data_IF_069555790245
#
_entry.id   IF_069555790245
#
_cell.length_a   1.000
_cell.length_b   1.000
_cell.length_c   1.000
_cell.angle_alpha   90.00
_cell.angle_beta   90.00
_cell.angle_gamma   90.00
#
_symmetry.space_group_name_H-M   'P 1'
#
loop_
_entity.id
_entity.type
_entity.pdbx_description
1 polymer ?
#
# COMPACT_ATOMS: atom_id res chain seq x y z
N UNK A 1 -10.13 -8.52 -7.20
CA UNK A 1 -8.77 -8.75 -6.39
C UNK A 1 -8.57 -7.50 -5.91
N UNK A 2 -8.55 -7.05 -4.86
CA UNK A 2 -8.95 -5.60 -3.96
C UNK A 2 -7.56 -4.47 -4.10
N UNK A 3 -6.11 -4.93 -4.16
CA UNK A 3 -5.37 -4.24 -4.68
C UNK A 3 -5.81 -3.22 -6.37
N UNK A 4 -5.99 -4.13 -7.00
CA UNK A 4 -6.60 -3.66 -8.20
C UNK A 4 -7.62 -2.31 -8.12
N UNK A 5 -8.89 -3.14 -7.61
CA UNK A 5 -10.04 -2.57 -6.72
C UNK A 5 -9.20 -0.93 -6.15
N UNK A 6 -8.63 -0.86 -5.32
CA UNK A 6 -8.23 0.68 -4.73
C UNK A 6 -7.17 0.60 -5.42
N UNK A 7 -6.06 0.26 -6.22
CA UNK A 7 -5.59 1.19 -7.79
C UNK A 7 -6.63 1.88 -8.80
N UNK A 8 -7.83 1.55 -9.16
CA UNK A 8 -9.09 1.96 -10.16
C UNK A 8 -9.51 3.35 -8.99
N UNK A 9 -10.24 2.74 -7.73
CA UNK A 9 -10.84 3.92 -6.96
C UNK A 9 -10.17 5.19 -6.96
N UNK A 10 -8.90 5.15 -6.67
CA UNK A 10 -7.97 6.14 -6.21
C UNK A 10 -7.46 7.10 -7.72
N UNK A 11 -7.45 5.97 -9.03
CA UNK A 11 -7.04 6.43 -10.31
C UNK A 11 -8.38 7.46 -10.56
N UNK A 12 -9.56 6.86 -10.57
CA UNK A 12 -10.67 8.03 -10.74
C UNK A 12 -11.36 8.98 -9.97
N UNK A 13 -11.18 8.77 -8.86
CA UNK A 13 -10.55 10.29 -7.74
C UNK A 13 -10.22 11.14 -8.14
N UNK A 14 -9.05 10.93 -9.39
CA UNK A 14 -7.74 11.85 -9.57
C UNK A 14 -8.27 12.31 -10.96
N UNK A 15 -9.41 11.93 -11.68
CA UNK A 15 -9.57 12.24 -13.41
C UNK A 15 -8.23 11.65 -13.86
N UNK A 16 -7.30 10.34 -13.49
CA UNK A 16 -6.29 9.85 -13.85
C UNK A 16 -5.01 10.79 -13.87
N UNK A 17 -4.84 11.51 -13.08
CA UNK A 17 -3.77 12.13 -12.18
C UNK A 17 -3.49 11.93 -11.19
N UNK A 18 -2.12 11.82 -10.67
CA UNK A 18 -1.72 11.80 -9.36
C UNK A 18 -0.45 13.03 -8.94
N UNK A 19 -0.88 13.35 -7.47
CA UNK A 19 0.51 13.95 -7.45
C UNK A 19 1.72 12.98 -6.56
N UNK A 20 2.69 13.23 -6.78
CA UNK A 20 3.50 12.69 -6.12
C UNK A 20 3.24 11.97 -4.77
N UNK A 21 2.51 12.64 -3.93
CA UNK A 21 2.50 11.98 -2.48
C UNK A 21 1.23 11.40 -2.69
N UNK A 22 0.14 11.45 -3.59
CA UNK A 22 -0.75 10.91 -3.58
C UNK A 22 -0.29 9.32 -4.08
N UNK A 23 0.71 9.18 -5.61
CA UNK A 23 1.31 8.30 -5.83
C UNK A 23 2.06 7.31 -4.92
N UNK A 24 3.05 7.66 -4.07
CA UNK A 24 3.27 7.02 -2.79
C UNK A 24 2.15 6.84 -1.98
N UNK A 25 1.24 7.41 -1.75
CA UNK A 25 0.24 6.41 -0.48
C UNK A 25 -0.43 5.76 -1.44
N UNK A 26 -0.56 5.21 -2.70
CA UNK A 26 -1.46 4.27 -3.58
C UNK A 26 -0.44 2.99 -3.26
N UNK A 27 0.70 3.60 -3.92
CA UNK A 27 1.87 2.68 -3.34
C UNK A 27 1.51 1.80 -2.01
N UNK A 28 1.70 2.75 -0.86
CA UNK A 28 2.29 1.90 0.52
C UNK A 28 0.73 1.33 0.72
N UNK A 29 -0.43 1.91 0.55
CA UNK A 29 -1.63 1.42 0.72
C UNK A 29 -1.57 -0.51 0.10
N UNK A 30 -1.08 -0.39 -1.08
CA UNK A 30 -1.02 -1.75 -2.13
C UNK A 30 -0.04 -2.81 -1.36
N UNK A 31 0.75 -2.20 -0.91
CA UNK A 31 1.97 -2.65 -0.42
C UNK A 31 1.42 -3.77 1.23
N UNK A 32 1.11 -2.94 1.53
CA UNK A 32 -0.21 -3.26 2.84
C UNK A 32 -1.04 -4.38 2.71
N UNK A 33 -1.71 -3.94 2.00
CA UNK A 33 -2.61 -5.53 1.08
C UNK A 33 -2.08 -6.34 0.66
N UNK A 34 -0.84 -6.67 0.29
CA UNK A 34 -0.09 -7.09 -0.23
C UNK A 34 1.00 -8.46 1.06
N UNK A 35 0.90 -7.53 1.95
CA UNK A 35 1.54 -8.13 3.11
C UNK A 35 0.11 -9.30 3.74
N UNK A 36 -0.81 -8.52 3.67
CA UNK A 36 -1.80 -9.22 4.61
C UNK A 36 -2.35 -10.69 3.53
N UNK A 37 -1.78 -10.75 2.70
CA UNK A 37 -2.21 -12.45 1.55
C UNK A 37 -1.14 -13.23 1.20
N UNK A 38 0.21 -12.44 0.94
CA UNK A 38 1.06 -13.01 0.34
C UNK A 38 2.27 -13.56 1.93
N UNK A 39 2.09 -14.82 1.79
CA UNK A 39 2.76 -15.37 2.82
C UNK A 39 4.31 -15.45 2.97
N UNK A 40 4.76 -15.02 1.99
CA UNK A 40 6.08 -14.55 2.08
C UNK A 40 6.83 -12.94 1.70
N UNK A 41 6.15 -12.43 2.01
CA UNK A 41 5.79 -10.52 2.44
C UNK A 41 6.77 -10.64 3.88
N UNK A 42 7.91 -9.73 3.59
CA UNK A 42 7.87 -9.16 4.85
C UNK A 42 7.55 -7.56 4.86
N UNK A 43 7.15 -7.27 6.10
CA UNK A 43 6.82 -6.02 6.96
C UNK A 43 7.88 -4.81 6.69
N UNK A 44 8.82 -4.53 6.31
CA UNK A 44 9.38 -4.20 6.26
C UNK A 44 9.70 -3.33 4.48
N UNK A 45 9.67 -2.34 3.67
CA UNK A 45 9.86 -1.90 2.42
C UNK A 45 10.41 -0.76 3.08
N UNK A 46 11.06 -0.32 1.41
CA UNK A 46 11.51 1.68 0.94
C UNK A 46 10.76 2.02 -0.34
N UNK A 47 10.39 3.10 0.01
CA UNK A 47 9.72 3.70 -1.41
C UNK A 47 10.70 5.05 -2.13
N UNK A 48 11.13 4.16 -2.98
CA UNK A 48 12.38 5.10 -3.83
C UNK A 48 11.14 5.85 -4.97
N UNK A 49 12.14 7.12 -5.08
CA UNK A 49 11.08 7.90 -6.44
C UNK A 49 12.40 8.16 -7.23
N UNK A 50 11.77 8.42 -8.35
CA UNK A 50 12.49 8.93 -9.48
C UNK A 50 11.65 10.08 -10.25
N UNK A 51 12.24 11.12 -10.12
CA UNK A 51 11.51 12.32 -10.69
C UNK A 51 12.52 13.16 -11.77
N UNK A 52 12.05 14.20 -12.16
CA UNK A 52 12.93 15.12 -13.19
C UNK A 52 14.36 15.45 -12.12
N UNK A 53 14.47 15.79 -10.88
CA UNK A 53 15.26 16.30 -10.11
C UNK A 53 16.39 15.20 -9.65
N UNK A 54 16.01 14.22 -9.99
CA UNK A 54 16.81 12.79 -9.73
C UNK A 54 16.19 11.58 -9.16
N UNK A 55 17.12 11.04 -8.60
CA UNK A 55 16.74 9.66 -7.94
C UNK A 55 16.62 10.17 -6.09
N UNK A 56 15.47 10.29 -5.65
CA UNK A 56 15.50 9.96 -4.03
C UNK A 56 14.94 8.91 -3.01
N UNK A 57 16.11 8.42 -2.62
CA UNK A 57 15.93 6.93 -2.01
C UNK A 57 15.16 7.27 -0.48
N UNK A 58 14.35 6.65 -0.55
CA UNK A 58 13.00 6.40 0.64
C UNK A 58 13.60 6.13 1.77
N UNK A 59 13.38 5.68 2.86
CA UNK A 59 13.60 5.23 4.21
C UNK A 59 12.85 3.70 4.66
N UNK A 60 13.72 3.02 4.96
CA UNK A 60 12.76 1.72 5.55
C UNK A 60 11.86 2.20 6.45
N UNK A 61 10.13 1.85 5.93
CA UNK A 61 8.98 2.03 6.76
C UNK A 61 8.91 0.29 7.27
N UNK A 62 8.43 0.11 8.34
CA UNK A 62 7.59 -1.31 8.97
C UNK A 62 6.25 -1.18 8.59
N UNK A 63 4.79 -1.86 7.91
CA UNK A 63 3.56 -2.47 8.58
C UNK A 63 3.16 -3.15 9.48
N UNK A 64 2.89 -2.14 10.55
CA UNK A 64 2.57 -3.42 12.04
C UNK A 64 1.14 -3.93 11.60
N UNK A 65 0.49 -3.25 10.53
CA UNK A 65 -1.04 -3.90 9.97
C UNK A 65 -2.10 -3.43 11.43
N UNK A 66 -3.52 -3.47 10.46
CA UNK A 66 -4.15 -3.80 11.49
C UNK A 66 -4.81 -4.72 11.78
N UNK A 67 -5.15 -5.20 12.78
CA UNK A 67 -5.16 -7.03 13.58
C UNK A 67 -6.55 -6.42 14.36
N UNK A 68 -7.61 -5.41 14.03
CA UNK A 68 -8.96 -5.43 15.14
C UNK A 68 -9.69 -6.20 14.47
N UNK A 69 -9.82 -6.43 12.74
CA UNK A 69 -10.53 -7.62 12.69
C UNK A 69 -10.48 -8.63 13.02
N UNK A 70 -9.61 -9.39 13.87
CA UNK A 70 -9.41 -10.52 14.15
C UNK A 70 -10.24 -10.92 15.44
N UNK A 71 -9.98 -9.44 16.35
CA UNK A 71 -11.24 -9.62 17.27
C UNK A 71 -12.85 -10.21 17.08
N UNK A 72 -13.33 -9.55 16.20
CA UNK A 72 -14.58 -9.87 15.29
C UNK A 72 -14.86 -11.07 14.74
N UNK A 73 -13.82 -11.78 13.98
CA UNK A 73 -14.23 -12.86 13.26
C UNK A 73 -13.58 -14.08 14.00
N UNK A 74 -14.12 -14.84 15.56
CA UNK A 74 -14.06 -15.49 16.09
C UNK A 74 -15.27 -16.72 15.88
N UNK A 75 -16.21 -16.87 14.86
CA UNK A 75 -17.18 -17.49 14.79
C UNK A 75 -16.71 -18.39 13.52
N UNK A 76 -15.48 -19.21 13.53
CA UNK A 76 -15.27 -20.86 13.33
C UNK A 76 -16.45 -21.81 13.46
N UNK A 77 -17.37 -21.75 13.31
CA UNK A 77 -18.41 -22.96 12.61
C UNK A 77 -18.22 -23.90 11.91
#
# INVERSE_FOLDING_TARGET
>A
MLLNQVIETEQRKGDGKLTKEQAVEIMRKSLELSIYHDCLADSEFEISTIDKDGVKLGKPEVIAGNWDIAEYNCDYQ
#
